data_IF_597671594360
#
_entry.id   IF_597671594360
#
_cell.length_a   1.000
_cell.length_b   1.000
_cell.length_c   1.000
_cell.angle_alpha   90.00
_cell.angle_beta   90.00
_cell.angle_gamma   90.00
#
_symmetry.space_group_name_H-M   'P 1'
#
loop_
_entity.id
_entity.type
_entity.pdbx_description
1 polymer ?
#
# COMPACT_ATOMS: atom_id res chain seq x y z
N UNK A 1 -5.22 -85.58 -10.11
CA UNK A 1 -4.71 -84.82 -10.75
C UNK A 1 -5.26 -83.68 -10.63
N UNK A 2 -4.86 -83.06 -9.17
CA UNK A 2 -5.63 -81.60 -8.73
C UNK A 2 -4.88 -80.78 -9.54
N UNK A 3 -5.98 -79.84 -10.26
CA UNK A 3 -5.39 -78.46 -10.91
C UNK A 3 -5.48 -77.13 -9.31
N UNK A 4 -4.14 -76.51 -9.72
CA UNK A 4 -4.08 -75.33 -8.47
C UNK A 4 -4.82 -74.00 -9.48
N UNK A 5 -5.51 -73.51 -8.52
CA UNK A 5 -6.18 -71.56 -9.12
C UNK A 5 -5.23 -70.98 -8.24
N UNK A 6 -4.84 -69.68 -9.08
CA UNK A 6 -4.02 -69.09 -8.28
C UNK A 6 -4.98 -67.50 -8.22
N UNK A 7 -5.78 -67.22 -6.93
CA UNK A 7 -6.34 -66.07 -7.02
C UNK A 7 -5.62 -64.73 -7.10
N UNK A 8 -5.88 -63.64 -8.16
CA UNK A 8 -4.82 -62.77 -8.25
C UNK A 8 -5.75 -61.37 -7.60
N UNK A 9 -5.32 -60.40 -6.67
CA UNK A 9 -5.48 -59.88 -5.88
C UNK A 9 -5.02 -58.56 -6.60
N UNK A 10 -6.65 -58.03 -7.25
CA UNK A 10 -6.35 -56.60 -8.04
C UNK A 10 -6.17 -55.33 -7.24
N UNK A 11 -5.52 -54.72 -6.64
CA UNK A 11 -5.26 -53.47 -5.96
C UNK A 11 -5.50 -52.56 -7.09
N UNK A 12 -7.03 -51.68 -6.72
CA UNK A 12 -7.06 -50.92 -7.18
C UNK A 12 -6.13 -49.31 -6.23
N UNK A 13 -4.94 -48.98 -7.14
CA UNK A 13 -4.50 -47.52 -7.11
C UNK A 13 -5.45 -46.12 -7.49
N UNK A 14 -6.04 -45.71 -6.36
CA UNK A 14 -7.00 -44.12 -6.27
C UNK A 14 -5.80 -43.30 -6.40
N UNK A 15 -5.61 -42.89 -8.02
CA UNK A 15 -4.98 -41.60 -8.29
C UNK A 15 -5.96 -40.30 -7.58
N UNK A 16 -4.96 -39.33 -6.72
CA UNK A 16 -5.29 -38.63 -6.33
C UNK A 16 -6.27 -37.69 -7.49
N UNK A 17 -7.29 -37.05 -6.97
CA UNK A 17 -8.23 -36.00 -7.76
C UNK A 17 -7.14 -34.82 -7.23
N UNK A 18 -6.34 -34.31 -8.15
CA UNK A 18 -5.62 -32.65 -7.79
C UNK A 18 -7.69 -31.82 -7.98
N UNK A 19 -7.46 -31.46 -7.10
CA UNK A 19 -8.22 -30.29 -6.78
C UNK A 19 -7.87 -29.02 -7.50
N UNK A 20 -8.81 -29.13 -8.47
CA UNK A 20 -8.66 -27.58 -9.70
C UNK A 20 -8.99 -26.52 -8.57
N UNK A 21 -7.78 -25.43 -8.65
CA UNK A 21 -8.26 -24.25 -7.70
C UNK A 21 -9.34 -23.35 -8.97
N UNK A 22 -10.50 -23.25 -8.50
CA UNK A 22 -11.35 -22.48 -9.30
C UNK A 22 -10.38 -20.99 -9.16
N UNK A 23 -10.35 -20.29 -10.25
CA UNK A 23 -9.51 -18.84 -10.08
C UNK A 23 -10.65 -17.90 -9.20
N UNK A 24 -9.99 -17.72 -8.55
CA UNK A 24 -10.68 -16.05 -7.25
C UNK A 24 -11.52 -15.01 -8.13
N UNK A 25 -12.59 -15.20 -7.19
CA UNK A 25 -13.55 -14.19 -8.08
C UNK A 25 -12.85 -13.09 -7.73
N UNK A 26 -13.13 -11.48 -8.26
CA UNK A 26 -12.94 -10.24 -8.84
C UNK A 26 -12.63 -9.50 -7.37
N UNK A 27 -13.79 -9.64 -6.16
CA UNK A 27 -13.57 -8.82 -5.35
C UNK A 27 -12.29 -9.41 -3.99
N UNK A 28 -12.77 -10.72 -4.25
CA UNK A 28 -11.43 -11.70 -3.21
C UNK A 28 -10.08 -11.93 -4.25
N UNK A 29 -9.60 -11.26 -5.54
CA UNK A 29 -8.46 -10.84 -6.24
C UNK A 29 -8.10 -9.42 -5.71
N UNK A 30 -9.10 -8.50 -5.80
CA UNK A 30 -9.11 -6.96 -5.03
C UNK A 30 -8.37 -7.01 -3.95
N UNK A 31 -9.11 -7.37 -2.66
CA UNK A 31 -9.10 -7.49 -1.48
C UNK A 31 -7.61 -8.41 -1.29
N UNK A 32 -7.30 -9.37 -1.99
CA UNK A 32 -5.72 -9.98 -2.07
C UNK A 32 -4.60 -8.76 -2.60
N UNK A 33 -5.23 -7.94 -3.40
CA UNK A 33 -3.84 -6.83 -4.22
C UNK A 33 -4.17 -5.76 -2.72
N UNK A 34 -4.91 -5.54 -1.90
CA UNK A 34 -5.52 -4.40 -0.99
C UNK A 34 -4.30 -4.42 -0.29
N UNK A 35 -4.56 -6.28 0.67
CA UNK A 35 -3.84 -6.73 1.47
C UNK A 35 -2.04 -6.67 1.15
N UNK A 36 -1.91 -7.24 0.37
CA UNK A 36 -0.15 -7.06 -0.22
C UNK A 36 0.16 -5.98 -0.63
N UNK A 37 -0.27 -5.08 -1.15
CA UNK A 37 -0.28 -3.00 -0.89
C UNK A 37 -0.21 -2.53 0.11
N UNK A 38 -0.85 -2.76 1.39
CA UNK A 38 -0.89 -2.54 2.55
C UNK A 38 0.01 -3.14 3.47
N UNK A 39 0.73 -4.58 3.64
CA UNK A 39 1.73 -5.07 3.84
C UNK A 39 2.92 -4.78 3.62
N UNK A 40 3.42 -4.05 2.23
CA UNK A 40 4.26 -3.92 2.14
C UNK A 40 4.28 -1.92 2.13
N UNK A 41 3.62 -1.03 2.01
CA UNK A 41 3.64 0.00 2.08
C UNK A 41 3.43 0.19 3.47
N UNK A 42 3.06 -0.27 4.38
CA UNK A 42 2.88 -0.52 5.95
C UNK A 42 4.56 -0.44 6.38
N UNK A 43 5.46 -1.51 5.91
CA UNK A 43 7.08 -1.47 6.12
C UNK A 43 7.56 -0.67 5.82
N UNK A 44 7.02 0.03 4.54
CA UNK A 44 8.06 1.49 4.16
C UNK A 44 8.11 2.24 4.83
N UNK A 45 7.03 2.36 5.18
CA UNK A 45 6.51 4.06 5.94
C UNK A 45 6.31 3.89 7.35
N UNK A 46 6.17 2.80 8.27
CA UNK A 46 6.88 2.66 9.79
C UNK A 46 8.13 2.60 9.79
N UNK A 47 8.99 1.69 9.07
CA UNK A 47 10.53 1.53 9.07
C UNK A 47 11.08 3.09 8.91
N UNK A 48 10.85 4.20 7.90
CA UNK A 48 11.33 5.41 7.53
C UNK A 48 10.58 6.71 8.35
N UNK A 49 9.74 6.15 9.26
CA UNK A 49 9.07 6.93 10.25
C UNK A 49 10.01 8.10 11.20
N UNK A 50 11.21 7.93 11.67
CA UNK A 50 11.95 8.51 11.78
C UNK A 50 12.80 9.68 10.94
N UNK A 51 13.01 9.43 10.00
CA UNK A 51 13.32 10.32 8.58
C UNK A 51 12.41 11.19 8.38
N UNK A 52 11.44 10.67 7.98
CA UNK A 52 10.05 11.70 7.76
C UNK A 52 9.76 12.79 7.86
N UNK A 53 9.94 13.60 7.24
CA UNK A 53 9.08 15.27 7.44
C UNK A 53 7.90 15.20 8.02
N UNK A 54 7.13 14.71 7.54
CA UNK A 54 5.92 14.60 7.98
C UNK A 54 4.95 13.10 8.59
N UNK A 55 5.76 12.90 10.00
CA UNK A 55 5.20 11.27 10.86
C UNK A 55 4.21 12.12 11.31
N UNK A 56 3.10 10.86 11.08
CA UNK A 56 1.71 10.55 12.16
C UNK A 56 1.65 9.17 12.74
N UNK A 57 0.86 8.81 13.83
CA UNK A 57 0.64 7.83 14.58
C UNK A 57 -0.61 6.78 13.15
N UNK A 58 -0.29 5.90 13.00
CA UNK A 58 -0.65 5.13 12.25
C UNK A 58 -1.53 4.04 12.72
N UNK A 59 -2.89 2.85 12.21
CA UNK A 59 -2.57 2.08 13.06
C UNK A 59 -2.89 0.35 11.94
N UNK A 60 -2.20 0.63 10.81
CA UNK A 60 -2.13 -0.35 9.85
C UNK A 60 -3.78 -0.90 9.33
N UNK A 61 -4.68 -0.21 8.78
CA UNK A 61 -5.75 -0.71 8.41
C UNK A 61 -6.39 0.01 7.53
N UNK A 62 -7.51 -0.29 6.83
CA UNK A 62 -7.90 0.16 5.75
C UNK A 62 -9.35 -0.41 5.50
N UNK A 63 -10.19 0.23 5.72
CA UNK A 63 -11.89 0.25 5.61
C UNK A 63 -12.24 -0.42 4.27
N UNK A 64 -13.09 -0.99 4.09
CA UNK A 64 -14.31 -0.90 3.06
C UNK A 64 -15.69 -0.26 3.22
N UNK A 65 -16.33 0.48 2.50
CA UNK A 65 -17.75 0.01 2.53
C UNK A 65 -18.09 -0.08 1.12
N UNK A 66 -18.95 -0.92 1.65
CA UNK A 66 -19.55 -1.73 0.28
C UNK A 66 -20.99 -0.45 -0.52
N UNK A 67 -21.29 0.87 -0.18
CA UNK A 67 -21.74 1.58 -0.74
C UNK A 67 -20.69 2.10 -1.91
N UNK A 68 -19.80 2.48 -1.90
CA UNK A 68 -18.50 2.39 -2.80
C UNK A 68 -18.47 2.01 -3.77
N UNK A 69 -19.66 0.64 -3.76
CA UNK A 69 -19.31 -0.13 -5.28
C UNK A 69 -20.60 0.33 -6.03
N UNK A 70 -20.00 0.20 -7.49
CA UNK A 70 -21.15 0.04 -8.69
C UNK A 70 -22.38 -1.01 -7.99
N UNK A 71 -22.31 -1.76 -7.49
CA UNK A 71 -23.34 -3.14 -7.18
C UNK A 71 -23.01 -3.23 -5.86
N UNK A 72 -23.61 -2.55 -4.94
CA UNK A 72 -23.23 -2.92 -3.27
C UNK A 72 -23.94 -4.17 -3.05
N UNK A 73 -24.81 -4.95 -3.21
CA UNK A 73 -25.75 -6.19 -3.37
C UNK A 73 -24.88 -7.30 -3.54
N UNK A 74 -24.60 -6.81 -4.88
CA UNK A 74 -23.62 -8.11 -5.90
C UNK A 74 -21.94 -8.23 -4.62
N UNK A 75 -21.70 -7.23 -3.96
CA UNK A 75 -20.62 -6.90 -3.19
C UNK A 75 -21.09 -8.17 -1.78
N UNK A 76 -22.38 -7.48 -1.50
CA UNK A 76 -22.73 -8.35 -0.23
C UNK A 76 -22.32 -9.66 -0.01
N UNK A 77 -23.68 -10.12 -1.55
CA UNK A 77 -23.59 -11.65 -1.64
C UNK A 77 -21.65 -12.47 -2.28
N UNK A 78 -21.08 -11.68 -2.63
CA UNK A 78 -19.58 -12.37 -2.95
C UNK A 78 -18.99 -12.50 -1.35
N UNK A 79 -18.71 -11.45 -0.63
CA UNK A 79 -17.88 -11.39 0.53
C UNK A 79 -18.33 -11.96 1.60
N UNK A 80 -20.02 -12.06 2.03
CA UNK A 80 -20.98 -12.56 2.94
C UNK A 80 -21.19 -11.43 3.72
N UNK A 81 -20.84 -9.81 3.69
CA UNK A 81 -20.78 -8.68 4.61
C UNK A 81 -22.11 -8.44 4.63
N UNK A 82 -22.71 -8.31 6.15
CA UNK A 82 -24.14 -8.08 6.22
C UNK A 82 -24.33 -6.62 6.39
N UNK A 83 -23.16 -5.83 7.22
CA UNK A 83 -22.91 -4.31 7.49
C UNK A 83 -22.56 -3.37 6.26
N UNK A 84 -22.57 -2.27 6.15
CA UNK A 84 -21.87 -1.38 5.42
C UNK A 84 -20.19 -1.40 5.49
N UNK A 85 -19.65 -1.02 6.51
CA UNK A 85 -18.73 -0.88 6.78
C UNK A 85 -17.59 -1.94 7.23
N UNK A 86 -16.55 -2.62 7.00
CA UNK A 86 -15.97 -3.56 7.52
C UNK A 86 -14.60 -3.28 6.49
N UNK A 87 -13.35 -4.23 7.82
CA UNK A 87 -12.41 -4.00 7.15
C UNK A 87 -11.60 -4.91 6.45
N UNK A 88 -11.27 -3.75 5.49
CA UNK A 88 -10.70 -4.73 3.77
C UNK A 88 -9.13 -5.09 3.90
N UNK A 89 -8.27 -4.56 4.39
CA UNK A 89 -7.07 -5.16 4.83
C UNK A 89 -6.49 -4.63 6.06
N UNK A 90 -5.85 -5.57 6.69
CA UNK A 90 -4.74 -5.06 7.66
C UNK A 90 -3.52 -5.60 7.48
N UNK A 91 -2.68 -4.35 8.10
CA UNK A 91 -1.35 -4.50 7.95
C UNK A 91 -0.66 -5.63 8.40
N UNK A 92 0.51 -6.80 8.08
CA UNK A 92 1.10 -7.39 8.95
C UNK A 92 1.49 -6.47 9.97
N UNK A 93 1.53 -7.32 11.27
CA UNK A 93 2.54 -6.66 12.82
C UNK A 93 2.00 -5.10 12.80
N UNK A 94 1.02 -4.55 12.24
CA UNK A 94 0.79 -3.19 12.61
C UNK A 94 -0.37 -3.35 14.02
N UNK A 95 -0.84 -2.18 14.77
CA UNK A 95 -1.29 -2.41 15.59
C UNK A 95 -2.66 -2.95 15.83
N UNK A 96 -3.51 -2.81 14.54
CA UNK A 96 -4.92 -3.56 14.24
C UNK A 96 -4.57 -5.16 13.93
N UNK A 97 -3.62 -5.36 13.59
CA UNK A 97 -3.17 -6.85 13.61
C UNK A 97 -3.00 -7.66 14.85
N UNK A 98 -2.21 -6.22 15.87
CA UNK A 98 -1.87 -7.00 17.15
C UNK A 98 -2.57 -7.05 17.94
N UNK A 99 -3.96 -6.13 17.51
CA UNK A 99 -5.06 -6.21 18.42
C UNK A 99 -6.40 -7.58 17.94
N UNK A 100 -5.83 -8.01 17.44
CA UNK A 100 -6.44 -9.41 16.47
C UNK A 100 -7.39 -8.75 15.29
N UNK A 101 -7.65 -8.05 15.40
CA UNK A 101 -8.64 -7.67 13.45
C UNK A 101 -8.16 -8.19 12.59
N UNK A 102 -9.24 -8.32 11.84
CA UNK A 102 -8.99 -9.09 10.26
C UNK A 102 -9.57 -8.51 9.79
N UNK A 103 -9.37 -9.36 8.79
CA UNK A 103 -10.53 -9.03 7.25
C UNK A 103 -11.45 -9.26 7.07
N UNK A 104 -12.33 -8.41 6.46
CA UNK A 104 -13.89 -8.75 6.61
C UNK A 104 -14.47 -8.86 7.50
N UNK A 105 -13.71 -8.27 9.24
CA UNK A 105 -14.31 -7.74 10.34
C UNK A 105 -15.29 -6.95 10.14
N UNK A 106 -16.75 -6.78 10.32
CA UNK A 106 -17.70 -5.57 10.34
C UNK A 106 -17.76 -4.69 11.37
N UNK A 107 -17.50 -3.51 11.12
CA UNK A 107 -17.14 -2.49 12.13
C UNK A 107 -18.63 -1.93 12.73
N UNK A 108 -18.64 -2.35 14.22
CA UNK A 108 -19.79 -1.52 14.45
C UNK A 108 -20.16 -0.59 15.17
N UNK A 109 -18.58 -0.09 16.04
CA UNK A 109 -18.02 1.00 16.49
C UNK A 109 -16.98 1.46 16.24
N UNK A 110 -16.92 3.05 15.65
CA UNK A 110 -15.54 3.74 15.22
C UNK A 110 -15.76 4.93 15.56
N UNK A 111 -14.85 5.12 16.78
CA UNK A 111 -14.75 6.38 17.37
C UNK A 111 -15.86 6.85 18.49
N UNK A 112 -16.33 5.63 19.21
CA UNK A 112 -17.71 6.06 19.97
C UNK A 112 -19.05 5.78 19.15
N UNK A 113 -18.83 5.65 17.88
CA UNK A 113 -20.02 5.98 17.02
C UNK A 113 -20.25 5.01 16.26
N UNK A 114 -21.40 3.61 15.47
CA UNK A 114 -21.73 3.22 14.87
C UNK A 114 -21.77 4.04 13.56
N UNK A 115 -20.96 3.63 12.15
CA UNK A 115 -20.23 4.34 10.94
C UNK A 115 -20.82 3.73 10.32
N UNK A 116 -22.17 2.53 10.02
CA UNK A 116 -23.18 1.98 9.88
C UNK A 116 -24.22 3.03 9.01
N UNK A 117 -24.46 4.04 11.19
CA UNK A 117 -25.54 5.00 10.80
C UNK A 117 -25.71 6.31 10.57
N UNK A 118 -24.25 6.62 9.78
CA UNK A 118 -23.90 7.31 8.81
C UNK A 118 -24.77 7.85 7.30
N UNK A 119 -25.02 8.84 7.16
CA UNK A 119 -25.57 8.94 5.90
C UNK A 119 -24.79 8.59 4.64
N UNK A 120 -25.52 7.75 3.73
CA UNK A 120 -24.91 7.18 2.55
C UNK A 120 -25.80 7.31 1.62
N UNK A 121 -25.14 7.49 0.27
CA UNK A 121 -25.52 7.89 -1.31
C UNK A 121 -25.92 6.09 -1.10
N UNK A 122 -27.00 5.43 -1.81
CA UNK A 122 -27.31 4.23 -2.31
C UNK A 122 -26.18 3.21 -3.10
N UNK A 123 -25.34 3.81 -3.59
CA UNK A 123 -24.15 3.22 -4.55
C UNK A 123 -23.11 4.49 -5.11
N UNK A 124 -21.86 4.02 -5.11
CA UNK A 124 -20.66 4.64 -5.57
C UNK A 124 -20.36 5.71 -4.16
N UNK A 125 -20.68 5.62 -3.50
CA UNK A 125 -20.73 6.61 -2.23
C UNK A 125 -19.22 6.42 -2.06
N UNK A 126 -18.36 7.19 -2.20
CA UNK A 126 -16.88 7.23 -1.86
C UNK A 126 -16.80 8.20 -0.74
N UNK A 127 -17.31 9.39 -0.69
CA UNK A 127 -17.35 10.53 0.55
C UNK A 127 -17.51 9.73 1.95
N UNK A 128 -18.27 8.78 2.34
CA UNK A 128 -18.69 8.37 3.23
C UNK A 128 -17.59 7.59 3.86
N UNK A 129 -16.55 7.33 3.18
CA UNK A 129 -15.33 6.51 3.33
C UNK A 129 -14.42 7.31 3.48
N UNK A 130 -13.99 8.42 2.89
CA UNK A 130 -13.46 9.79 2.58
C UNK A 130 -13.85 10.06 4.30
N UNK A 131 -14.75 10.45 4.67
CA UNK A 131 -14.97 10.86 5.95
C UNK A 131 -14.66 10.34 7.08
N UNK A 132 -14.72 8.81 6.74
CA UNK A 132 -14.59 7.94 8.48
C UNK A 132 -13.28 7.96 8.42
N UNK A 133 -12.13 8.03 6.85
CA UNK A 133 -10.97 8.04 7.17
C UNK A 133 -10.30 9.36 7.94
N UNK A 134 -10.79 10.58 7.48
CA UNK A 134 -10.42 11.93 7.78
C UNK A 134 -10.73 11.72 9.36
N UNK A 135 -11.41 11.39 10.19
CA UNK A 135 -11.92 11.39 11.25
C UNK A 135 -10.79 10.10 12.38
N UNK A 136 -10.46 9.21 11.52
CA UNK A 136 -9.82 7.83 11.87
C UNK A 136 -8.20 8.99 11.94
N UNK A 137 -7.91 9.75 11.37
CA UNK A 137 -6.55 10.69 11.10
C UNK A 137 -6.92 11.70 11.91
N UNK A 138 -7.67 12.24 12.59
CA UNK A 138 -7.85 13.12 13.09
C UNK A 138 -7.88 13.03 14.53
N UNK A 139 -8.32 11.76 14.88
CA UNK A 139 -8.73 11.41 16.17
C UNK A 139 -6.88 10.74 16.30
N UNK A 140 -6.25 10.25 15.55
CA UNK A 140 -4.69 9.62 15.65
C UNK A 140 -4.09 10.78 16.17
N UNK A 141 -3.89 11.85 15.07
CA UNK A 141 -3.45 12.99 15.39
C UNK A 141 -3.67 14.00 16.27
N UNK A 142 -4.86 14.00 17.44
CA UNK A 142 -4.98 14.48 18.49
C UNK A 142 -4.75 13.32 19.78
N UNK A 143 -5.30 12.15 19.47
CA UNK A 143 -5.03 11.43 20.97
C UNK A 143 -4.29 10.07 20.72
N UNK A 144 -3.36 10.26 19.49
CA UNK A 144 -2.78 8.56 19.56
C UNK A 144 -3.14 7.53 19.25
N UNK A 145 -4.60 7.33 19.26
CA UNK A 145 -5.26 6.46 19.43
C UNK A 145 -6.70 6.52 18.96
N UNK A 146 -7.31 5.52 17.76
CA UNK A 146 -8.82 5.55 17.87
C UNK A 146 -9.69 4.28 19.06
N UNK A 147 -10.78 4.70 19.32
CA UNK A 147 -11.33 3.15 19.37
C UNK A 147 -12.78 2.40 18.16
N UNK A 148 -12.06 1.26 18.46
CA UNK A 148 -13.20 0.56 17.08
C UNK A 148 -13.56 -1.16 17.53
N UNK A 149 -14.36 -1.73 17.37
CA UNK A 149 -15.75 -2.91 17.57
C UNK A 149 -16.01 -3.41 16.61
N UNK A 150 -15.51 -4.46 16.53
CA UNK A 150 -16.35 -5.74 15.88
C UNK A 150 -17.66 -6.15 15.97
N UNK A 151 -18.61 -6.65 16.02
CA UNK A 151 -19.65 -7.23 16.25
C UNK A 151 -20.43 -6.55 17.73
N UNK A 152 -21.21 -7.29 18.44
CA UNK A 152 -21.41 -6.77 20.18
C UNK A 152 -20.30 -6.60 20.99
N UNK A 153 -19.07 -6.82 20.31
CA UNK A 153 -17.73 -6.67 21.33
C UNK A 153 -17.66 -5.27 22.02
N UNK A 154 -16.78 -5.46 23.25
CA UNK A 154 -16.32 -3.47 23.58
C UNK A 154 -15.28 -3.00 22.69
N UNK A 155 -15.56 -1.75 22.62
CA UNK A 155 -14.44 -0.60 21.53
C UNK A 155 -12.94 -0.97 22.31
N UNK A 156 -12.03 -2.11 21.22
CA UNK A 156 -10.64 -1.84 21.48
C UNK A 156 -10.14 -0.35 21.30
N UNK A 157 -8.88 -0.23 22.63
CA UNK A 157 -8.19 1.28 21.96
C UNK A 157 -6.83 0.46 20.89
N UNK A 158 -6.93 1.00 19.93
CA UNK A 158 -5.75 0.96 19.01
C UNK A 158 -5.24 2.49 19.30
N UNK A 159 -4.25 2.19 19.50
CA UNK A 159 -2.60 3.40 19.95
C UNK A 159 -1.71 2.95 18.50
N UNK A 160 -1.72 4.04 17.56
CA UNK A 160 -0.98 4.31 16.80
C UNK A 160 0.33 4.49 16.81
N UNK A 161 0.94 4.25 16.12
CA UNK A 161 2.61 3.83 16.06
C UNK A 161 2.71 5.29 15.02
N UNK A 162 4.59 6.17 15.15
CA UNK A 162 5.16 6.46 14.06
C UNK A 162 5.25 6.15 12.65
N UNK A 163 4.16 6.68 11.59
CA UNK A 163 5.23 6.43 10.22
C UNK A 163 4.58 7.69 9.47
N UNK A 164 5.35 7.36 8.40
CA UNK A 164 4.85 8.45 7.60
C UNK A 164 4.04 8.36 6.65
N UNK A 165 3.15 9.28 6.78
CA UNK A 165 1.48 9.50 6.48
C UNK A 165 1.26 9.81 5.09
N UNK A 166 0.81 8.37 4.91
CA UNK A 166 0.64 8.04 3.47
C UNK A 166 -0.59 6.87 3.69
N UNK A 167 -2.10 6.98 2.74
CA UNK A 167 -2.63 5.90 2.58
C UNK A 167 -2.55 4.55 1.25
N UNK A 168 -2.38 3.75 1.49
CA UNK A 168 -2.34 2.71 0.53
C UNK A 168 -3.73 1.99 -0.06
N UNK A 169 -3.58 2.50 -1.67
CA UNK A 169 -4.94 1.86 -2.27
C UNK A 169 -4.72 1.23 -3.00
N UNK A 170 -5.78 0.29 -4.14
CA UNK A 170 -5.89 -0.51 -5.13
C UNK A 170 -6.97 0.69 -5.99
N UNK A 171 -6.35 0.57 -7.68
CA UNK A 171 -7.96 1.25 -8.50
C UNK A 171 -7.85 -0.21 -9.18
N UNK A 172 -9.04 -0.64 -8.92
CA UNK A 172 -9.73 -2.19 -9.79
C UNK A 172 -9.65 -1.57 -10.85
N UNK A 173 -9.16 -2.59 -12.21
CA UNK A 173 -9.29 -2.14 -13.58
C UNK A 173 -8.33 -1.13 -14.23
N UNK A 174 -7.56 -0.64 -13.39
CA UNK A 174 -6.14 0.26 -13.59
C UNK A 174 -4.99 0.06 -13.91
N UNK A 175 -4.18 0.11 -14.36
CA UNK A 175 -2.71 -0.44 -14.44
C UNK A 175 -1.56 0.88 -14.66
N UNK A 176 -1.83 2.15 -13.80
CA UNK A 176 -1.34 2.74 -13.96
C UNK A 176 -0.47 3.16 -11.62
N UNK A 177 0.44 4.18 -11.43
CA UNK A 177 0.58 4.05 -10.34
C UNK A 177 0.84 5.53 -10.26
N UNK A 178 -0.20 6.32 -9.04
CA UNK A 178 0.06 7.67 -8.58
C UNK A 178 0.30 7.69 -7.59
N UNK A 179 0.68 9.01 -7.00
CA UNK A 179 0.64 9.78 -6.03
C UNK A 179 0.08 10.96 -5.43
N UNK A 180 -0.68 11.09 -4.33
CA UNK A 180 -1.71 12.16 -4.38
C UNK A 180 -1.65 13.38 -3.22
N UNK A 181 0.19 13.44 -2.86
CA UNK A 181 0.33 13.57 -1.53
C UNK A 181 -0.16 13.05 -0.37
N UNK A 182 -1.13 12.67 -0.28
CA UNK A 182 -0.95 11.32 0.96
C UNK A 182 -1.34 9.93 0.58
N UNK A 183 -1.86 9.97 -0.47
CA UNK A 183 -2.28 8.30 -0.95
C UNK A 183 -1.03 7.96 -1.54
N UNK A 184 -0.82 6.39 -1.84
CA UNK A 184 0.01 5.29 -2.71
C UNK A 184 -1.41 5.06 -3.42
N UNK A 185 -1.68 5.18 -4.74
CA UNK A 185 -2.78 4.20 -5.38
C UNK A 185 -2.02 3.30 -6.79
N UNK A 186 -1.77 2.62 -6.62
CA UNK A 186 -1.41 1.15 -7.75
C UNK A 186 -2.82 0.91 -8.09
N UNK A 187 -2.86 0.40 -9.69
CA UNK A 187 -3.87 -0.35 -10.17
C UNK A 187 -3.51 -1.93 -9.81
N UNK A 188 -4.49 -2.32 -9.80
CA UNK A 188 -4.74 -4.16 -9.73
C UNK A 188 -3.52 -5.68 -10.21
N UNK A 189 -3.02 -4.60 -11.73
CA UNK A 189 -2.29 -5.83 -12.11
C UNK A 189 -0.86 -5.20 -11.84
N UNK A 190 -0.29 -4.50 -11.06
CA UNK A 190 0.88 -4.49 -10.05
C UNK A 190 0.84 -5.49 -8.58
N UNK A 191 -0.43 -5.55 -7.91
CA UNK A 191 -0.61 -6.37 -6.56
C UNK A 191 -0.97 -7.70 -7.29
N UNK A 192 -1.76 -7.85 -8.37
CA UNK A 192 -2.21 -9.17 -8.45
C UNK A 192 -1.34 -10.03 -9.96
N UNK A 193 0.13 -9.41 -9.74
CA UNK A 193 0.66 -10.16 -10.82
C UNK A 193 2.02 -10.92 -10.27
N UNK A 194 2.54 -11.45 -11.48
CA UNK A 194 3.72 -12.04 -10.73
C UNK A 194 5.10 -11.11 -10.89
N UNK A 195 5.23 -10.04 -10.10
CA UNK A 195 6.15 -9.39 -9.57
C UNK A 195 6.39 -9.53 -8.30
N UNK A 196 8.32 -9.64 -7.85
CA UNK A 196 8.11 -10.20 -6.27
C UNK A 196 7.60 -8.59 -5.87
N UNK A 197 7.97 -9.23 -4.25
CA UNK A 197 7.52 -7.91 -3.53
C UNK A 197 8.54 -6.99 -3.36
N UNK A 198 10.14 -7.61 -3.64
CA UNK A 198 10.67 -6.45 -3.53
C UNK A 198 11.13 -5.67 -4.88
N UNK A 199 10.71 -6.07 -5.97
CA UNK A 199 10.21 -5.15 -7.12
C UNK A 199 9.14 -4.26 -7.27
N UNK A 200 8.00 -4.84 -6.34
CA UNK A 200 7.06 -4.16 -6.00
C UNK A 200 6.94 -2.91 -5.05
N UNK A 201 7.91 -3.40 -4.31
CA UNK A 201 8.28 -2.58 -2.99
C UNK A 201 9.10 -0.81 -3.72
N UNK A 202 10.09 -1.72 -4.68
CA UNK A 202 10.44 0.14 -5.50
C UNK A 202 9.48 0.77 -5.95
N UNK A 203 8.24 -0.10 -6.61
CA UNK A 203 7.07 0.73 -7.39
C UNK A 203 6.19 1.84 -5.85
N UNK A 204 5.93 0.83 -4.96
CA UNK A 204 5.61 1.50 -3.72
C UNK A 204 6.39 2.55 -3.18
N UNK A 205 7.27 2.26 -3.31
CA UNK A 205 8.50 3.27 -2.01
C UNK A 205 8.92 4.61 -3.17
N UNK A 206 8.82 4.41 -4.59
CA UNK A 206 8.90 5.79 -5.42
C UNK A 206 7.74 6.37 -5.69
N UNK A 207 6.37 5.56 -5.40
CA UNK A 207 5.44 6.90 -5.26
C UNK A 207 4.98 7.51 -3.78
N UNK A 208 5.76 5.97 -2.33
CA UNK A 208 5.40 7.17 -1.17
C UNK A 208 6.74 7.97 -0.94
N UNK A 209 7.76 8.42 -1.73
CA UNK A 209 9.11 9.41 -2.06
C UNK A 209 8.42 10.32 -2.67
N UNK A 210 7.22 10.38 -3.46
CA UNK A 210 6.35 11.67 -3.89
C UNK A 210 5.62 12.10 -2.41
N UNK A 211 5.42 11.20 -1.78
CA UNK A 211 4.43 11.61 -0.80
C UNK A 211 5.60 12.28 0.50
N UNK A 212 6.48 11.71 0.34
CA UNK A 212 7.53 12.06 1.67
C UNK A 212 8.18 13.52 1.42
N UNK A 213 8.72 13.22 0.01
CA UNK A 213 9.04 14.66 -0.50
C UNK A 213 8.13 15.94 -1.13
N UNK A 214 7.07 15.77 -0.47
CA UNK A 214 5.64 16.64 -0.72
C UNK A 214 5.79 17.57 -2.14
N UNK A 215 5.50 16.61 -3.34
CA UNK A 215 6.22 16.75 -4.74
C UNK A 215 4.84 17.62 -5.12
N UNK A 216 3.75 16.80 -4.55
CA UNK A 216 2.41 17.59 -5.09
C UNK A 216 2.28 18.99 -4.39
N UNK A 217 2.55 19.21 -3.05
CA UNK A 217 2.73 20.05 -2.66
C UNK A 217 3.55 21.63 -3.02
N UNK A 218 4.86 20.95 -3.27
CA UNK A 218 5.73 21.53 -4.18
C UNK A 218 4.94 22.61 -5.29
N UNK A 219 4.41 21.57 -6.17
CA UNK A 219 3.80 21.70 -7.71
C UNK A 219 2.26 22.84 -8.01
N UNK A 220 1.72 22.80 -6.34
CA UNK A 220 0.92 23.87 -6.35
C UNK A 220 0.93 25.00 -5.90
N UNK A 221 2.39 25.10 -5.26
CA UNK A 221 3.00 26.81 -4.99
C UNK A 221 3.18 27.49 -5.68
N UNK A 222 3.90 28.84 -5.43
CA UNK A 222 4.44 29.63 -6.87
C UNK A 222 4.89 28.97 -7.57
N UNK A 223 4.73 29.52 -9.05
CA UNK A 223 5.02 29.09 -10.26
C UNK A 223 6.33 29.09 -10.22
N UNK A 224 7.12 30.19 -9.78
CA UNK A 224 8.71 29.99 -9.98
C UNK A 224 9.59 29.13 -9.13
N UNK A 225 8.62 28.65 -7.82
CA UNK A 225 9.45 27.83 -6.96
C UNK A 225 8.68 25.85 -7.03
N UNK A 226 8.48 26.15 -8.37
CA UNK A 226 7.70 24.54 -8.69
C UNK A 226 8.82 23.94 -9.24
N UNK A 227 9.20 22.36 -8.67
CA UNK A 227 10.60 21.65 -9.18
C UNK A 227 9.91 20.84 -10.58
N UNK A 228 11.12 21.07 -11.69
CA UNK A 228 10.50 20.22 -12.93
C UNK A 228 9.87 18.57 -12.77
N UNK A 229 9.52 18.41 -13.89
CA UNK A 229 8.61 17.11 -13.55
C UNK A 229 10.20 15.87 -13.42
N UNK A 230 11.12 16.40 -14.50
CA UNK A 230 12.15 14.82 -14.82
C UNK A 230 12.72 15.36 -13.19
N UNK A 231 13.11 16.25 -12.09
CA UNK A 231 14.15 16.26 -10.68
C UNK A 231 12.64 16.05 -9.98
N UNK A 232 11.58 16.12 -9.58
CA UNK A 232 10.93 15.33 -9.14
C UNK A 232 10.72 13.61 -9.20
N UNK A 233 10.72 13.35 -10.47
CA UNK A 233 11.24 11.69 -10.61
C UNK A 233 11.89 11.34 -10.11
N UNK A 234 13.44 12.00 -10.50
CA UNK A 234 14.40 11.92 -10.07
C UNK A 234 14.75 11.52 -8.55
N UNK A 235 14.35 12.41 -7.77
CA UNK A 235 14.16 12.39 -6.43
C UNK A 235 13.52 11.49 -5.81
N UNK A 236 12.58 11.16 -6.48
CA UNK A 236 11.75 9.84 -6.00
C UNK A 236 12.55 8.49 -6.24
N UNK A 237 12.68 8.18 -7.55
CA UNK A 237 13.77 7.26 -7.78
C UNK A 237 14.92 6.98 -6.57
N UNK A 238 15.60 7.90 -6.79
CA UNK A 238 16.91 8.35 -5.46
C UNK A 238 16.21 7.64 -3.74
N UNK A 239 15.28 8.24 -4.04
CA UNK A 239 14.69 7.97 -2.38
C UNK A 239 14.14 6.55 -2.06
N UNK A 240 14.12 6.00 -3.04
CA UNK A 240 12.87 4.70 -3.53
C UNK A 240 14.20 3.39 -2.72
N UNK A 241 15.40 3.08 -2.72
CA UNK A 241 16.12 2.42 -2.56
C UNK A 241 16.65 2.19 -1.28
N UNK A 242 16.00 4.10 -0.52
CA UNK A 242 16.57 3.50 1.11
C UNK A 242 15.61 3.25 1.65
N UNK A 243 14.49 3.96 1.22
CA UNK A 243 13.35 3.27 1.57
C UNK A 243 13.19 1.68 1.64
N UNK A 244 13.29 1.15 0.82
CA UNK A 244 13.26 0.02 0.81
C UNK A 244 14.64 -0.90 1.61
N UNK A 245 15.54 -0.10 1.52
CA UNK A 245 16.40 -0.51 2.36
C UNK A 245 16.43 -0.70 3.98
N UNK A 246 15.66 0.23 4.29
CA UNK A 246 15.43 0.34 5.91
C UNK A 246 14.21 -0.36 6.38
N UNK A 247 13.28 -0.85 5.72
CA UNK A 247 11.95 -1.65 5.49
C UNK A 247 12.78 -3.13 5.60
N UNK A 248 13.86 -3.16 5.15
CA UNK A 248 14.12 -4.96 4.86
C UNK A 248 14.02 -5.16 3.39
N UNK A 249 13.64 -4.73 2.58
CA UNK A 249 13.81 -5.23 1.24
C UNK A 249 14.97 -5.21 0.73
N UNK A 250 14.89 -6.07 -0.43
CA UNK A 250 16.33 -6.10 -1.23
C UNK A 250 16.23 -4.84 -2.43
N UNK A 251 16.81 -3.57 -1.71
CA UNK A 251 17.40 -2.67 -2.96
C UNK A 251 17.19 -3.01 -4.20
N UNK A 252 17.74 -4.15 -4.42
CA UNK A 252 18.14 -4.15 -6.15
C UNK A 252 16.86 -4.74 -6.73
N UNK A 253 15.55 -4.90 -6.04
CA UNK A 253 14.33 -5.05 -6.34
C UNK A 253 14.17 -3.70 -7.36
N UNK A 254 14.76 -2.82 -7.15
CA UNK A 254 14.41 -1.28 -8.01
C UNK A 254 14.81 -2.22 -9.62
N UNK A 255 16.39 -2.63 -9.59
CA UNK A 255 16.77 -2.84 -10.74
C UNK A 255 16.21 -4.15 -11.46
N UNK A 256 15.89 -5.07 -10.83
CA UNK A 256 14.98 -5.81 -11.26
C UNK A 256 13.42 -5.41 -11.66
N UNK A 257 12.89 -4.32 -11.12
CA UNK A 257 11.50 -3.80 -11.53
C UNK A 257 11.44 -2.92 -12.90
N UNK A 258 13.32 -2.29 -12.96
CA UNK A 258 12.98 -1.59 -14.03
C UNK A 258 12.93 -1.91 -15.34
N UNK A 259 14.42 -3.30 -15.16
CA UNK A 259 14.78 -4.33 -16.25
C UNK A 259 13.45 -5.23 -17.37
N UNK A 260 12.68 -5.21 -16.40
CA UNK A 260 11.24 -6.02 -16.29
C UNK A 260 10.64 -4.93 -17.11
N UNK A 261 10.23 -3.86 -16.72
CA UNK A 261 9.41 -3.56 -16.43
C UNK A 261 9.30 -2.07 -17.52
N UNK A 262 10.44 -1.43 -17.09
CA UNK A 262 11.44 0.05 -17.93
C UNK A 262 10.94 0.00 -19.57
N UNK A 263 11.11 -1.52 -20.19
CA UNK A 263 11.44 -1.36 -21.67
C UNK A 263 10.00 -1.07 -22.45
N UNK A 264 9.31 -1.68 -21.45
CA UNK A 264 7.44 -1.09 -21.89
C UNK A 264 6.91 -0.29 -21.78
N UNK A 265 7.90 0.95 -20.59
CA UNK A 265 7.12 2.15 -20.44
C UNK A 265 7.72 3.06 -21.05
N UNK A 266 8.78 3.28 -21.45
CA UNK A 266 9.54 3.94 -22.76
C UNK A 266 8.82 4.46 -23.74
N UNK A 267 7.95 3.59 -24.35
CA UNK A 267 7.40 3.88 -25.25
C UNK A 267 5.89 4.52 -25.19
N UNK A 268 5.67 5.13 -26.63
CA UNK A 268 4.71 6.29 -27.06
C UNK A 268 3.01 6.05 -26.64
N UNK A 269 3.37 4.34 -26.03
CA UNK A 269 1.51 4.25 -25.73
C UNK A 269 1.59 4.02 -23.87
N UNK A 270 2.64 4.26 -23.19
CA UNK A 270 2.36 3.99 -21.42
C UNK A 270 3.26 5.46 -21.13
N UNK A 271 2.62 6.13 -20.17
CA UNK A 271 3.41 7.47 -19.42
C UNK A 271 4.08 8.38 -19.67
N UNK A 272 3.82 9.38 -20.54
CA UNK A 272 4.55 10.48 -20.05
C UNK A 272 6.04 10.60 -20.37
N UNK A 273 6.39 11.69 -20.70
CA UNK A 273 7.69 12.30 -21.10
C UNK A 273 8.42 12.94 -19.70
N UNK A 274 8.05 12.51 -18.75
CA UNK A 274 8.07 13.09 -17.08
C UNK A 274 9.54 12.71 -16.56
N UNK A 275 9.87 11.19 -17.16
CA UNK A 275 10.65 10.46 -16.40
C UNK A 275 11.92 10.43 -17.26
N UNK A 276 13.15 10.14 -16.82
CA UNK A 276 14.54 9.69 -17.92
C UNK A 276 14.05 8.36 -18.16
N UNK A 277 14.50 7.79 -18.91
CA UNK A 277 14.56 6.49 -19.47
C UNK A 277 15.07 5.46 -19.03
N UNK A 278 14.30 4.33 -19.08
CA UNK A 278 14.51 3.05 -17.53
C UNK A 278 15.83 2.87 -17.75
N UNK A 279 16.83 3.11 -18.51
CA UNK A 279 18.52 2.93 -18.86
C UNK A 279 19.21 3.74 -17.51
N UNK A 280 18.56 5.04 -17.11
CA UNK A 280 19.35 5.93 -16.71
C UNK A 280 18.99 5.67 -15.51
N UNK A 281 17.48 5.81 -15.31
CA UNK A 281 17.24 5.23 -13.69
C UNK A 281 17.33 4.36 -13.10
N UNK A 282 17.74 2.99 -13.75
CA UNK A 282 18.51 1.81 -13.36
C UNK A 282 19.85 2.24 -12.89
N UNK A 283 20.77 3.15 -13.12
CA UNK A 283 21.84 3.61 -13.08
C UNK A 283 21.96 4.55 -11.62
N UNK A 284 20.77 5.38 -11.87
CA UNK A 284 20.63 5.82 -10.64
C UNK A 284 20.33 5.65 -9.34
N UNK A 285 19.42 4.13 -9.27
CA UNK A 285 19.17 3.26 -8.35
C UNK A 285 19.92 2.51 -8.15
N UNK A 286 21.29 1.89 -9.27
CA UNK A 286 21.90 1.43 -9.08
C UNK A 286 22.87 2.19 -7.99
N UNK A 287 23.52 3.85 -8.05
CA UNK A 287 24.24 4.43 -7.46
C UNK A 287 24.05 4.22 -5.79
N UNK A 288 23.04 5.06 -5.91
CA UNK A 288 22.31 4.35 -4.35
C UNK A 288 22.36 3.40 -3.90
N UNK A 289 21.98 2.30 -4.11
CA UNK A 289 22.16 0.58 -3.24
C UNK A 289 23.67 1.09 -3.26
N UNK A 290 24.69 1.02 -4.23
CA UNK A 290 26.11 1.15 -3.84
C UNK A 290 26.27 1.96 -2.52
N UNK A 291 25.64 3.54 -2.51
CA UNK A 291 25.97 4.36 -1.33
C UNK A 291 25.37 3.73 0.09
N UNK A 292 24.07 3.04 -0.21
CA UNK A 292 23.58 1.90 1.08
C UNK A 292 24.23 1.19 1.46
N UNK A 293 24.92 0.06 0.49
CA UNK A 293 25.58 -0.78 0.63
C UNK A 293 26.93 -0.21 1.49
N UNK A 294 27.40 0.35 1.31
CA UNK A 294 28.81 1.23 2.26
C UNK A 294 28.08 1.51 3.43
N UNK A 295 26.74 2.41 3.50
CA UNK A 295 26.51 2.39 4.91
C UNK A 295 26.22 1.31 6.22
N UNK A 296 25.67 -0.46 5.18
CA UNK A 296 25.72 -0.95 5.99
C UNK A 296 26.51 -1.88 7.23
N UNK A 297 27.82 -1.57 6.91
CA UNK A 297 28.94 -1.79 8.10
C UNK A 297 28.08 -1.31 9.59
N UNK A 298 27.23 -1.55 9.96
CA UNK A 298 26.84 -1.73 11.56
C UNK A 298 25.91 0.00 12.02
N UNK A 299 25.62 0.75 11.07
CA UNK A 299 24.60 1.79 11.29
C UNK A 299 23.42 2.25 10.55
N UNK A 300 22.33 2.93 11.41
CA UNK A 300 21.14 3.23 11.01
C UNK A 300 21.06 3.59 9.53
N UNK A 301 20.80 2.80 8.21
CA UNK A 301 20.68 3.87 7.03
C UNK A 301 20.34 4.80 7.47
N UNK A 302 20.63 6.18 7.03
CA UNK A 302 20.38 7.51 7.15
C UNK A 302 20.67 8.09 5.99
N UNK A 303 19.43 8.17 5.19
CA UNK A 303 19.29 9.55 3.68
C UNK A 303 19.26 10.92 4.03
N UNK A 304 18.60 11.53 5.64
CA UNK A 304 18.87 12.73 6.14
C UNK A 304 20.07 13.58 5.10
N UNK A 305 21.28 13.33 5.16
CA UNK A 305 22.38 14.15 4.81
C UNK A 305 22.24 14.01 3.11
N UNK A 306 21.85 12.88 2.42
CA UNK A 306 21.81 13.05 0.86
C UNK A 306 20.67 13.52 0.32
N UNK A 307 19.82 14.11 0.79
CA UNK A 307 17.77 14.57 0.42
C UNK A 307 18.35 15.68 1.41
N UNK A 308 19.38 16.86 1.81
CA UNK A 308 18.98 18.14 2.65
C UNK A 308 18.16 18.93 1.87
N UNK A 309 18.14 19.46 0.74
CA UNK A 309 17.70 20.24 -0.31
C UNK A 309 16.30 20.07 -0.26
N UNK A 310 15.77 18.38 -0.64
CA UNK A 310 14.89 17.87 -1.41
C UNK A 310 13.83 17.97 0.51
N UNK A 311 14.63 17.60 1.69
CA UNK A 311 13.70 17.70 2.94
C UNK A 311 13.33 19.05 3.27
N UNK A 312 14.12 20.21 3.08
CA UNK A 312 14.12 21.33 3.57
C UNK A 312 12.77 21.91 2.24
N UNK A 313 12.78 21.57 1.36
CA UNK A 313 11.91 22.25 0.00
C UNK A 313 10.37 21.73 0.76
N UNK A 314 10.53 20.31 0.84
CA UNK A 314 9.02 19.28 2.25
C UNK A 314 8.56 19.92 3.05
N UNK A 315 9.58 20.41 3.75
CA UNK A 315 9.16 21.24 4.58
C UNK A 315 8.62 22.70 4.57
N UNK A 316 9.37 23.21 3.78
CA UNK A 316 8.86 24.66 3.08
C UNK A 316 6.95 24.47 2.37
N UNK A 317 6.91 23.52 1.92
CA UNK A 317 5.59 23.25 1.15
C UNK A 317 4.73 23.12 2.39
N UNK A 318 4.83 21.99 3.65
CA UNK A 318 4.00 21.52 4.25
C UNK A 318 3.70 22.90 5.09
N UNK A 319 4.67 23.52 5.81
CA UNK A 319 4.76 25.15 6.38
C UNK A 319 3.58 25.98 5.75
N UNK A 320 3.92 26.17 4.18
CA UNK A 320 2.49 26.68 3.42
C UNK A 320 1.50 26.44 3.76
N UNK A 321 0.90 25.49 3.17
CA UNK A 321 -0.10 24.40 3.41
C UNK A 321 -0.94 24.55 4.72
N UNK A 322 -0.23 24.55 5.78
CA UNK A 322 -0.68 24.51 6.75
C UNK A 322 -2.35 25.70 6.92
N UNK A 323 -3.06 25.34 7.46
CA UNK A 323 -4.46 26.52 7.78
C UNK A 323 -3.88 27.19 8.63
N UNK A 324 -4.01 28.36 8.24
CA UNK A 324 -3.59 29.41 9.56
C UNK A 324 -4.62 30.18 10.73
#
# INVERSE_FOLDING_TARGET
MLRAFAAFALTMIAAPVAAQQSEPRPLERLARADQRLLDIGWRLATASAGLCPDTRPAIGLVLRDVRGFADPEAVRAEIGQQRDIAIQAVAAHGPAAEAGLRRDDEVTSLLGTDPNQKPAEPRRDWLRLLALNEAIDAALARHGAIGIARSDEAEWRLNGVPACYARFEVAAGNDGAKSTGTRVILGERWTAGDVSDDALAFLVAHELAHNILKHRLQREGPRGERPSSKDVEREADRLAPWLMARAGFDPAGAILFLETFGPGQDGPLYIGTSHDGWKSRRGQAREQIDIIAAQNAGTSIDWQPYFVEELAAARAAMKRSAPR
#
